data_IF_198635026955
#
_entry.id   IF_198635026955
#
_cell.length_a   1.000
_cell.length_b   1.000
_cell.length_c   1.000
_cell.angle_alpha   90.00
_cell.angle_beta   90.00
_cell.angle_gamma   90.00
#
_symmetry.space_group_name_H-M   'P 1'
#
loop_
_entity.id
_entity.type
_entity.pdbx_description
1 polymer ?
#
# COMPACT_ATOMS: atom_id res chain seq x y z
N UNK A 1 -14.22 25.58 -2.91
CA UNK A 1 -15.46 24.94 -3.01
C UNK A 1 -15.35 23.76 -1.39
N UNK A 2 -16.00 24.41 -0.63
CA UNK A 2 -16.37 23.27 0.66
C UNK A 2 -17.15 21.83 0.23
N UNK A 3 -16.43 20.70 0.81
CA UNK A 3 -17.19 19.32 0.34
C UNK A 3 -18.48 19.70 1.10
N UNK A 4 -19.33 19.40 -0.30
CA UNK A 4 -20.51 19.08 -0.08
C UNK A 4 -21.27 17.99 0.64
N UNK A 5 -21.91 17.27 1.37
CA UNK A 5 -21.62 16.04 2.15
C UNK A 5 -22.55 15.42 0.97
N UNK A 6 -22.92 14.71 0.43
CA UNK A 6 -23.35 13.97 -0.63
C UNK A 6 -24.79 13.38 -0.01
N UNK A 7 -24.74 13.07 1.01
CA UNK A 7 -25.67 12.60 2.04
C UNK A 7 -27.05 13.92 2.21
N UNK A 8 -25.99 15.28 2.41
CA UNK A 8 -26.75 15.97 3.04
C UNK A 8 -27.44 16.75 1.99
N UNK A 9 -26.69 16.49 0.56
CA UNK A 9 -27.21 17.04 -0.50
C UNK A 9 -28.00 16.30 -0.83
N UNK A 10 -28.68 14.89 -0.62
CA UNK A 10 -29.56 14.13 -1.94
C UNK A 10 -31.12 14.74 -0.72
N UNK A 11 -30.66 14.34 0.22
CA UNK A 11 -31.77 14.79 1.73
C UNK A 11 -32.31 15.77 1.40
N UNK A 12 -31.84 17.02 1.28
CA UNK A 12 -31.91 18.59 0.95
C UNK A 12 -32.66 18.56 -0.07
N UNK A 13 -32.08 18.08 -1.34
CA UNK A 13 -32.90 17.92 -2.75
C UNK A 13 -34.16 17.80 -2.64
N UNK A 14 -34.26 16.00 -1.79
CA UNK A 14 -35.49 15.78 -1.81
C UNK A 14 -36.65 16.18 -1.48
N UNK A 15 -36.00 16.87 -0.26
CA UNK A 15 -37.17 17.64 0.52
C UNK A 15 -37.17 19.19 -0.15
N UNK A 16 -36.24 19.36 -1.05
CA UNK A 16 -36.99 20.41 -1.69
C UNK A 16 -37.52 20.13 -2.95
N UNK A 17 -37.52 19.45 -3.94
CA UNK A 17 -38.48 18.37 -5.18
C UNK A 17 -39.69 18.19 -4.10
N UNK A 18 -39.87 17.91 -3.22
CA UNK A 18 -41.24 17.04 -2.70
C UNK A 18 -42.17 18.74 -2.20
N UNK A 19 -41.39 19.68 -1.31
CA UNK A 19 -42.24 20.89 -1.28
C UNK A 19 -42.57 21.53 -2.41
N UNK A 20 -41.54 21.96 -3.57
CA UNK A 20 -41.83 22.19 -4.91
C UNK A 20 -43.48 22.00 -5.44
N UNK A 21 -43.19 20.09 -5.50
CA UNK A 21 -44.39 19.36 -5.76
C UNK A 21 -45.58 19.99 -5.05
N UNK A 22 -45.83 19.62 -3.54
CA UNK A 22 -46.68 20.40 -3.19
C UNK A 22 -47.30 21.24 -3.35
N UNK A 23 -46.32 22.78 -3.19
CA UNK A 23 -47.04 24.15 -3.21
C UNK A 23 -47.83 23.95 -4.66
N UNK A 24 -47.17 23.65 -5.68
CA UNK A 24 -47.41 23.18 -7.53
C UNK A 24 -48.59 22.56 -7.45
N UNK A 25 -49.02 21.10 -6.59
CA UNK A 25 -50.12 20.87 -6.18
C UNK A 25 -51.61 21.63 -5.84
N UNK A 26 -51.56 22.41 -4.99
CA UNK A 26 -52.15 23.35 -4.14
C UNK A 26 -52.70 24.40 -5.25
N UNK A 27 -51.60 25.04 -5.96
CA UNK A 27 -51.81 26.25 -7.06
C UNK A 27 -52.37 25.37 -8.25
N UNK A 28 -52.35 24.15 -8.84
CA UNK A 28 -53.51 23.83 -9.98
C UNK A 28 -54.43 23.30 -9.61
N UNK A 29 -55.12 22.57 -8.46
CA UNK A 29 -56.05 22.43 -7.62
C UNK A 29 -56.94 23.45 -7.43
N UNK A 30 -56.60 24.63 -7.04
CA UNK A 30 -57.49 25.76 -7.12
C UNK A 30 -58.13 26.37 -7.90
N UNK A 31 -56.89 26.91 -9.44
CA UNK A 31 -56.75 27.36 -10.15
C UNK A 31 -57.45 26.19 -11.42
N UNK A 32 -57.76 25.20 -11.55
CA UNK A 32 -58.37 25.08 -12.15
C UNK A 32 -60.05 24.53 -12.34
N UNK A 33 -60.62 24.46 -11.20
CA UNK A 33 -62.00 25.06 -11.13
C UNK A 33 -62.79 24.17 -11.36
N UNK A 34 -62.41 23.21 -11.91
CA UNK A 34 -64.05 21.60 -12.07
C UNK A 34 -63.86 20.59 -11.41
N UNK A 35 -64.72 19.97 -11.41
CA UNK A 35 -64.89 18.45 -10.78
C UNK A 35 -63.43 17.44 -10.69
N UNK A 36 -63.15 17.76 -12.10
CA UNK A 36 -61.69 17.15 -12.33
C UNK A 36 -60.92 17.71 -11.60
N UNK A 37 -60.49 18.68 -11.41
CA UNK A 37 -59.34 19.57 -10.94
C UNK A 37 -58.30 18.90 -10.10
N UNK A 38 -58.74 18.30 -9.54
CA UNK A 38 -57.71 16.87 -8.34
C UNK A 38 -56.72 15.86 -9.69
N UNK A 39 -57.59 15.56 -10.63
CA UNK A 39 -57.12 14.63 -11.48
C UNK A 39 -56.08 15.09 -12.68
N UNK A 40 -56.47 16.29 -12.86
CA UNK A 40 -55.63 16.69 -13.83
C UNK A 40 -54.39 17.31 -13.06
N UNK A 41 -54.75 17.89 -11.69
CA UNK A 41 -53.46 18.41 -11.04
C UNK A 41 -52.25 17.55 -10.93
N UNK A 42 -52.87 15.89 -10.05
CA UNK A 42 -52.50 14.78 -9.97
C UNK A 42 -51.34 14.47 -11.38
N UNK A 43 -51.95 13.99 -12.72
CA UNK A 43 -51.20 13.84 -13.68
C UNK A 43 -50.25 14.50 -14.31
N UNK A 44 -50.41 15.89 -14.13
CA UNK A 44 -49.16 17.60 -14.46
C UNK A 44 -48.29 17.26 -14.07
N UNK A 45 -48.43 17.04 -12.42
CA UNK A 45 -47.69 17.04 -11.38
C UNK A 45 -46.63 15.35 -11.71
N UNK A 46 -47.08 14.37 -11.54
CA UNK A 46 -46.66 13.21 -11.93
C UNK A 46 -45.92 13.29 -12.97
N UNK A 47 -46.02 13.61 -13.75
CA UNK A 47 -45.47 14.40 -15.58
C UNK A 47 -44.14 14.92 -15.14
N UNK A 48 -44.35 15.79 -14.42
CA UNK A 48 -43.01 16.75 -14.24
C UNK A 48 -42.16 16.56 -12.79
N UNK A 49 -43.07 15.64 -11.86
CA UNK A 49 -42.32 15.03 -11.09
C UNK A 49 -41.42 13.95 -10.92
N UNK A 50 -41.60 13.21 -12.01
CA UNK A 50 -40.74 11.96 -12.53
C UNK A 50 -39.48 12.25 -13.12
N UNK A 51 -39.66 13.77 -14.24
CA UNK A 51 -38.50 14.37 -15.00
C UNK A 51 -37.54 14.62 -14.01
N UNK A 52 -37.90 16.13 -13.21
CA UNK A 52 -37.59 16.70 -11.83
C UNK A 52 -36.61 15.92 -11.31
N UNK A 53 -37.28 14.37 -10.83
CA UNK A 53 -36.63 13.51 -9.56
C UNK A 53 -35.52 12.38 -10.40
N UNK A 54 -35.68 12.34 -11.68
CA UNK A 54 -34.65 11.56 -12.11
C UNK A 54 -33.61 12.42 -12.78
N UNK A 55 -34.03 13.80 -12.88
CA UNK A 55 -32.38 14.24 -13.22
C UNK A 55 -32.25 14.87 -11.76
N UNK A 56 -32.83 14.73 -10.31
CA UNK A 56 -31.62 14.94 -9.31
C UNK A 56 -31.63 14.14 -8.70
N UNK A 57 -32.21 12.81 -9.04
CA UNK A 57 -31.32 11.52 -8.94
C UNK A 57 -30.02 11.25 -9.91
N UNK A 58 -30.13 11.95 -10.48
CA UNK A 58 -29.12 11.63 -11.94
C UNK A 58 -27.71 12.65 -11.18
N UNK A 59 -27.70 13.42 -10.63
CA UNK A 59 -26.57 14.43 -10.06
C UNK A 59 -26.21 14.31 -8.39
N UNK A 60 -27.25 13.86 -8.04
CA UNK A 60 -27.27 13.10 -6.76
C UNK A 60 -26.25 12.17 -6.87
N UNK A 61 -27.06 11.21 -7.61
CA UNK A 61 -26.05 9.92 -8.21
C UNK A 61 -24.48 9.89 -8.62
N UNK A 62 -24.63 10.86 -9.53
CA UNK A 62 -22.78 11.37 -10.24
C UNK A 62 -21.81 11.78 -9.01
N UNK A 63 -22.54 12.95 -7.63
CA UNK A 63 -22.04 12.98 -6.99
C UNK A 63 -21.42 11.64 -5.47
N UNK A 64 -22.63 11.44 -5.70
CA UNK A 64 -22.27 9.70 -4.91
C UNK A 64 -21.09 9.10 -5.21
N UNK A 65 -20.98 8.62 -6.56
CA UNK A 65 -20.29 8.22 -7.36
C UNK A 65 -19.04 8.77 -7.11
N UNK A 66 -18.93 9.81 -7.22
CA UNK A 66 -17.45 10.67 -6.86
C UNK A 66 -16.54 10.61 -6.10
N UNK A 67 -17.79 10.67 -5.19
CA UNK A 67 -16.99 10.27 -3.53
C UNK A 67 -16.73 9.19 -2.82
N UNK A 68 -17.83 8.31 -3.99
CA UNK A 68 -17.54 6.43 -3.65
C UNK A 68 -16.09 6.44 -3.90
N UNK A 69 -15.81 6.71 -5.38
CA UNK A 69 -14.20 6.61 -6.51
C UNK A 69 -13.05 7.04 -5.32
N UNK A 70 -13.21 8.55 -4.91
CA UNK A 70 -12.39 9.09 -3.89
C UNK A 70 -12.13 8.30 -2.63
N UNK A 71 -12.82 8.06 -1.79
CA UNK A 71 -13.16 7.15 -0.96
C UNK A 71 -12.07 5.86 -0.96
N UNK A 72 -12.77 4.68 -1.87
CA UNK A 72 -12.07 3.60 -2.34
C UNK A 72 -10.47 3.64 -2.77
N UNK A 73 -9.76 4.90 -3.89
CA UNK A 73 -8.77 4.84 -4.10
C UNK A 73 -7.86 5.55 -3.11
N UNK A 74 -7.95 6.05 -1.90
CA UNK A 74 -7.98 6.57 -0.99
C UNK A 74 -7.76 5.12 0.00
N UNK A 75 -8.56 4.03 0.13
CA UNK A 75 -8.41 2.78 0.79
C UNK A 75 -7.59 1.75 -0.09
N UNK A 76 -7.28 1.73 -1.13
CA UNK A 76 -6.11 1.15 -2.26
C UNK A 76 -4.93 2.08 -1.69
N UNK A 77 -4.87 3.09 -1.74
CA UNK A 77 -3.37 3.57 -1.49
C UNK A 77 -3.09 3.33 -0.26
N UNK A 78 -3.88 3.00 0.90
CA UNK A 78 -3.43 2.69 2.03
C UNK A 78 -3.58 1.25 2.18
N UNK A 79 -3.75 0.49 1.42
CA UNK A 79 -3.72 -1.39 1.70
C UNK A 79 -1.99 -1.40 0.90
N UNK A 80 -2.02 -0.65 0.01
CA UNK A 80 -0.36 -0.83 -1.25
C UNK A 80 0.62 -0.14 0.27
N UNK A 81 -0.11 0.54 0.88
CA UNK A 81 1.16 1.11 1.70
C UNK A 81 1.53 0.60 2.94
N UNK A 82 0.26 -0.03 3.39
CA UNK A 82 0.45 -1.59 4.54
C UNK A 82 1.41 -2.22 4.08
N UNK A 83 1.10 -2.91 2.70
CA UNK A 83 1.73 -4.02 1.89
C UNK A 83 3.13 -3.94 1.72
N UNK A 84 3.31 -2.32 1.29
CA UNK A 84 4.89 -2.30 1.43
C UNK A 84 5.89 -2.43 2.85
N UNK A 85 5.09 -1.63 3.58
CA UNK A 85 5.75 -1.41 5.19
C UNK A 85 5.58 -3.08 5.79
N UNK A 86 4.69 -3.70 5.50
CA UNK A 86 5.13 -5.25 5.72
C UNK A 86 6.11 -6.14 5.19
N UNK A 87 6.40 -6.17 3.99
CA UNK A 87 7.38 -6.23 3.17
C UNK A 87 9.03 -5.38 3.70
N UNK A 88 8.90 -4.95 4.24
CA UNK A 88 9.89 -4.23 4.08
C UNK A 88 10.17 -4.91 6.29
N UNK A 89 9.25 -4.93 7.13
CA UNK A 89 9.11 -5.53 8.28
C UNK A 89 9.67 -7.09 7.90
N UNK A 90 9.34 -8.01 7.14
CA UNK A 90 9.62 -8.95 6.73
C UNK A 90 10.78 -9.11 6.27
N UNK A 91 11.73 -8.02 5.20
CA UNK A 91 13.01 -8.58 5.09
C UNK A 91 14.16 -7.84 6.23
N UNK A 92 13.32 -7.02 7.39
CA UNK A 92 14.77 -6.56 8.18
C UNK A 92 14.80 -7.47 9.17
N UNK A 93 13.56 -8.44 9.37
CA UNK A 93 13.67 -9.99 10.20
C UNK A 93 14.25 -11.23 9.52
N UNK A 94 14.20 -11.23 8.57
CA UNK A 94 15.23 -12.19 8.35
C UNK A 94 16.48 -11.51 7.52
N UNK A 95 16.82 -10.50 7.28
CA UNK A 95 18.12 -9.84 7.60
C UNK A 95 18.88 -10.42 8.87
N UNK A 96 17.85 -10.08 9.99
CA UNK A 96 18.41 -9.95 11.25
C UNK A 96 18.63 -11.57 12.11
N UNK A 97 17.57 -12.49 11.10
CA UNK A 97 18.06 -13.53 12.01
C UNK A 97 19.26 -14.43 10.82
N UNK A 98 19.70 -13.58 9.30
CA UNK A 98 20.62 -13.96 8.84
C UNK A 98 22.08 -13.84 9.83
N UNK A 99 21.95 -12.30 10.01
CA UNK A 99 22.80 -11.96 10.70
C UNK A 99 23.23 -12.33 12.07
N UNK A 100 22.33 -13.23 12.92
CA UNK A 100 22.44 -13.64 14.12
C UNK A 100 22.69 -14.92 13.56
N UNK A 101 22.64 -15.75 12.89
CA UNK A 101 23.03 -16.73 12.69
C UNK A 101 24.66 -16.72 11.87
N UNK A 102 25.18 -15.86 11.03
CA UNK A 102 26.53 -15.29 10.64
C UNK A 102 27.32 -15.32 12.26
N UNK A 103 26.83 -14.30 12.85
CA UNK A 103 27.75 -13.98 14.37
C UNK A 103 27.61 -15.46 14.87
N UNK A 104 26.86 -16.15 15.24
CA UNK A 104 26.98 -17.66 15.49
C UNK A 104 28.10 -18.65 15.12
N UNK A 105 27.94 -18.37 13.87
CA UNK A 105 29.25 -19.15 12.72
C UNK A 105 30.30 -18.45 12.74
N UNK A 106 31.19 -16.96 12.86
CA UNK A 106 31.75 -16.21 12.89
C UNK A 106 32.34 -16.77 14.50
N UNK A 107 31.45 -17.26 15.40
CA UNK A 107 31.85 -17.60 16.75
C UNK A 107 32.87 -19.06 16.90
N UNK A 108 32.17 -19.88 16.44
CA UNK A 108 32.48 -20.86 16.18
C UNK A 108 33.50 -21.11 15.26
N UNK A 109 34.27 -20.46 14.36
CA UNK A 109 35.33 -20.67 13.33
C UNK A 109 36.09 -19.74 14.12
N UNK A 110 36.14 -19.51 15.10
CA UNK A 110 37.47 -18.59 16.22
C UNK A 110 38.09 -19.92 16.52
N UNK A 111 37.18 -21.17 16.87
CA UNK A 111 37.88 -22.78 17.15
C UNK A 111 38.18 -23.30 15.85
N UNK A 112 38.90 -23.12 14.98
CA UNK A 112 38.79 -24.10 13.92
C UNK A 112 40.02 -25.08 13.82
N UNK A 113 41.12 -24.72 14.61
CA UNK A 113 42.71 -25.10 15.58
C UNK A 113 42.27 -26.85 16.11
N UNK A 114 40.95 -26.78 16.84
CA UNK A 114 40.54 -27.47 17.68
C UNK A 114 39.67 -28.77 17.43
N UNK A 115 39.01 -28.12 16.24
CA UNK A 115 37.73 -29.27 15.86
C UNK A 115 38.32 -30.16 14.77
N UNK A 116 37.48 -31.76 15.08
CA UNK A 116 37.45 -32.74 14.16
C UNK A 116 36.96 -32.43 13.08
N UNK A 117 37.44 -33.65 12.24
CA UNK A 117 36.75 -33.51 10.75
C UNK A 117 35.23 -33.45 10.47
N UNK A 118 34.60 -34.23 11.67
CA UNK A 118 33.13 -34.11 11.44
C UNK A 118 32.42 -32.33 12.06
N UNK A 119 33.12 -32.40 12.62
CA UNK A 119 32.96 -31.02 13.25
C UNK A 119 32.94 -29.95 12.24
N UNK A 120 34.16 -29.71 11.11
CA UNK A 120 34.43 -29.19 10.01
C UNK A 120 33.64 -29.27 9.09
N UNK A 121 33.20 -30.37 8.97
CA UNK A 121 31.71 -31.04 7.97
C UNK A 121 30.44 -30.63 8.18
N UNK A 122 30.22 -30.49 9.54
CA UNK A 122 28.93 -30.07 10.06
C UNK A 122 29.05 -28.40 9.90
N UNK A 123 29.84 -27.16 10.31
CA UNK A 123 30.07 -25.90 9.90
C UNK A 123 30.29 -25.64 8.58
N UNK A 124 30.85 -26.55 7.17
CA UNK A 124 30.45 -26.12 6.03
C UNK A 124 29.31 -26.38 5.75
N UNK A 125 28.65 -27.29 6.35
CA UNK A 125 26.81 -27.28 6.09
C UNK A 125 26.12 -26.43 6.16
N UNK A 126 26.62 -25.46 7.82
CA UNK A 126 25.87 -23.95 8.81
C UNK A 126 26.72 -23.07 7.74
N UNK A 127 27.80 -22.98 6.83
CA UNK A 127 28.12 -22.26 5.88
C UNK A 127 26.71 -21.91 4.75
N UNK A 128 26.56 -23.35 4.08
CA UNK A 128 25.79 -23.26 3.23
C UNK A 128 24.10 -23.03 3.31
N UNK A 129 23.90 -23.14 4.85
CA UNK A 129 22.68 -22.39 5.43
C UNK A 129 22.68 -21.36 5.62
N UNK A 130 23.81 -20.20 5.85
CA UNK A 130 24.00 -19.00 5.77
C UNK A 130 23.58 -18.35 4.13
N UNK A 131 24.58 -18.78 3.39
CA UNK A 131 24.46 -18.91 1.72
C UNK A 131 23.45 -18.96 0.95
N UNK A 132 22.47 -19.75 1.60
CA UNK A 132 20.97 -19.80 1.67
C UNK A 132 19.90 -18.93 1.88
N UNK A 133 20.25 -18.60 3.20
CA UNK A 133 19.55 -17.84 3.90
C UNK A 133 19.37 -16.26 3.06
N UNK A 134 20.91 -15.77 2.95
CA UNK A 134 21.16 -14.61 2.59
C UNK A 134 20.54 -14.26 0.84
N UNK A 135 20.37 -15.31 0.54
CA UNK A 135 19.45 -15.65 -0.88
C UNK A 135 17.74 -15.63 -0.44
N UNK A 136 18.03 -16.11 0.34
CA UNK A 136 16.20 -15.15 0.83
C UNK A 136 16.03 -14.22 1.08
N UNK A 137 16.76 -13.55 1.55
CA UNK A 137 16.70 -11.89 2.66
C UNK A 137 16.77 -11.01 0.55
N UNK A 138 17.72 -11.32 0.14
CA UNK A 138 17.89 -10.38 -1.37
C UNK A 138 16.23 -10.85 -2.01
N UNK A 139 15.12 -12.40 -2.00
CA UNK A 139 14.38 -12.16 -2.65
C UNK A 139 13.31 -11.23 -1.98
N UNK A 140 13.07 -11.35 -0.39
CA UNK A 140 12.52 -10.12 0.21
C UNK A 140 12.99 -8.71 -0.12
N UNK A 141 14.08 -8.54 -0.46
CA UNK A 141 14.40 -6.95 -0.83
C UNK A 141 13.90 -6.47 -2.25
N UNK A 142 13.51 -7.64 -3.28
CA UNK A 142 13.24 -7.58 -4.56
C UNK A 142 11.75 -7.21 -4.39
N UNK A 143 10.95 -8.28 -3.50
CA UNK A 143 9.38 -8.02 -3.55
C UNK A 143 9.48 -6.92 -2.63
N UNK A 144 9.78 -5.89 -1.58
CA UNK A 144 9.74 -4.95 -1.20
C UNK A 144 9.79 -3.88 -2.04
N UNK A 145 10.58 -4.03 -3.05
CA UNK A 145 10.95 -3.15 -4.36
C UNK A 145 9.62 -3.30 -4.85
N UNK A 146 9.25 -4.16 -5.62
CA UNK A 146 8.15 -4.15 -6.48
C UNK A 146 6.87 -3.65 -5.84
N UNK A 147 6.98 -3.88 -4.37
CA UNK A 147 5.52 -3.31 -2.97
C UNK A 147 5.61 -1.60 -3.60
N UNK A 148 6.45 -1.21 -3.41
CA UNK A 148 7.06 0.14 -3.02
C UNK A 148 6.64 0.40 -4.58
N UNK A 149 7.28 0.09 -5.90
CA UNK A 149 6.91 0.86 -7.04
C UNK A 149 5.15 0.42 -7.14
N UNK A 150 4.63 -0.32 -6.68
CA UNK A 150 3.25 -0.66 -6.49
C UNK A 150 2.46 0.62 -5.94
N UNK A 151 2.93 0.67 -4.82
CA UNK A 151 2.62 2.01 -4.08
C UNK A 151 2.63 3.27 -4.86
N UNK A 152 3.68 3.77 -5.07
CA UNK A 152 4.05 4.68 -6.10
C UNK A 152 2.99 4.85 -7.02
N UNK A 153 2.26 4.15 -8.00
CA UNK A 153 2.24 4.06 -9.11
C UNK A 153 0.54 4.18 -8.92
N UNK A 154 0.69 3.85 -7.73
CA UNK A 154 -1.45 4.14 -7.42
C UNK A 154 -0.99 5.48 -6.23
N UNK A 155 -0.22 6.19 -5.79
CA UNK A 155 -0.06 6.49 -5.32
C UNK A 155 -0.20 8.26 -5.93
N UNK A 156 0.04 8.42 -6.99
CA UNK A 156 0.59 9.09 -8.27
C UNK A 156 2.30 9.77 -7.17
N UNK A 157 3.00 9.05 -6.64
CA UNK A 157 3.64 9.48 -6.33
C UNK A 157 5.27 9.18 -7.20
N UNK A 158 6.31 10.53 -7.02
CA UNK A 158 7.44 10.10 -7.38
C UNK A 158 8.20 8.54 -6.96
N UNK A 159 8.57 7.94 -7.84
CA UNK A 159 9.40 6.54 -7.18
C UNK A 159 10.98 7.08 -6.69
N UNK A 160 11.32 5.88 -5.52
CA UNK A 160 12.24 6.29 -4.78
C UNK A 160 13.67 5.51 -5.76
N UNK A 161 13.87 6.38 -6.74
CA UNK A 161 15.31 5.86 -7.74
C UNK A 161 16.22 5.39 -6.59
N UNK A 162 16.49 6.36 -5.59
CA UNK A 162 17.91 5.65 -4.99
C UNK A 162 17.14 4.31 -3.99
N UNK A 163 15.72 4.14 -3.94
CA UNK A 163 15.94 2.81 -3.15
C UNK A 163 16.22 1.47 -4.08
N UNK A 164 15.60 1.86 -5.60
CA UNK A 164 15.92 0.89 -6.50
C UNK A 164 17.90 0.46 -6.69
N UNK A 165 18.55 1.84 -6.88
CA UNK A 165 20.08 1.13 -6.45
C UNK A 165 20.27 1.06 -5.40
N UNK A 166 20.04 0.87 -4.39
CA UNK A 166 20.02 0.11 -2.67
C UNK A 166 19.61 -1.10 -2.83
N UNK A 167 18.51 -1.82 -3.51
CA UNK A 167 17.96 -3.16 -3.69
C UNK A 167 18.85 -3.61 -4.69
N UNK A 168 19.68 -2.57 -5.82
CA UNK A 168 20.28 -3.70 -6.90
C UNK A 168 21.95 -3.86 -6.16
N UNK A 169 22.12 -3.10 -5.25
CA UNK A 169 23.82 -3.05 -4.34
C UNK A 169 22.95 -4.05 -3.75
N UNK A 170 22.45 -4.27 -2.78
CA UNK A 170 22.52 -5.55 -2.02
C UNK A 170 21.98 -6.62 -2.62
N UNK A 171 21.55 -7.08 -3.97
CA UNK A 171 21.52 -7.83 -4.97
C UNK A 171 23.10 -8.53 -5.22
N UNK A 172 23.59 -7.09 -5.72
CA UNK A 172 25.20 -7.61 -5.94
C UNK A 172 25.73 -8.17 -5.09
N UNK A 173 25.99 -7.57 -3.94
CA UNK A 173 26.83 -7.89 -2.86
C UNK A 173 26.36 -9.74 -2.20
N UNK A 174 25.04 -10.01 -2.19
CA UNK A 174 24.87 -10.99 -2.35
C UNK A 174 24.80 -12.07 -3.00
N UNK A 175 24.87 -12.26 -4.87
CA UNK A 175 25.43 -12.55 -5.64
C UNK A 175 27.35 -12.33 -5.66
N UNK A 176 27.84 -11.48 -5.37
CA UNK A 176 29.32 -11.94 -5.16
C UNK A 176 29.80 -12.57 -4.13
N UNK A 177 28.95 -12.81 -3.18
CA UNK A 177 29.30 -13.34 -1.68
C UNK A 177 28.96 -15.32 -1.90
N UNK A 178 28.19 -15.24 -2.86
CA UNK A 178 27.76 -16.69 -3.07
C UNK A 178 29.28 -17.52 -3.84
N UNK A 179 29.69 -16.67 -4.80
CA UNK A 179 30.42 -17.21 -5.57
C UNK A 179 31.96 -16.69 -4.87
N UNK A 180 32.41 -16.73 -3.52
CA UNK A 180 33.29 -16.45 -2.98
C UNK A 180 33.41 -17.89 -2.17
N UNK A 181 32.65 -18.93 -2.32
CA UNK A 181 32.88 -20.54 -1.96
C UNK A 181 33.94 -20.77 -1.74
N UNK A 182 34.74 -20.63 -2.94
CA UNK A 182 36.14 -21.38 -3.38
C UNK A 182 37.35 -20.83 -1.81
N UNK A 183 37.16 -20.23 -1.07
CA UNK A 183 38.46 -20.33 0.26
C UNK A 183 37.28 -19.90 1.41
N UNK A 184 37.31 -20.64 2.22
CA UNK A 184 36.56 -20.40 3.76
C UNK A 184 37.11 -18.84 4.37
N UNK A 185 38.26 -18.55 4.59
CA UNK A 185 38.43 -17.57 5.19
C UNK A 185 38.41 -16.13 4.50
N UNK A 186 37.98 -16.15 3.36
CA UNK A 186 38.27 -15.18 2.39
C UNK A 186 36.20 -14.82 1.92
N UNK A 187 35.91 -16.28 2.37
CA UNK A 187 33.96 -16.03 2.47
C UNK A 187 34.03 -14.88 3.77
N UNK A 188 34.45 -15.88 4.94
CA UNK A 188 34.56 -14.87 6.31
C UNK A 188 34.68 -13.39 5.97
N UNK A 189 35.35 -12.94 5.57
CA UNK A 189 35.81 -11.62 5.36
C UNK A 189 34.51 -10.79 4.73
N UNK A 190 34.50 -11.78 3.09
CA UNK A 190 33.38 -11.43 2.16
C UNK A 190 31.90 -11.31 3.11
N UNK A 191 31.34 -12.50 3.58
CA UNK A 191 30.18 -12.26 4.27
C UNK A 191 30.08 -10.92 5.72
N UNK A 192 31.24 -10.78 6.09
CA UNK A 192 31.24 -9.76 7.46
C UNK A 192 30.81 -8.43 6.45
N UNK A 193 31.47 -8.05 5.12
CA UNK A 193 31.36 -6.24 4.87
C UNK A 193 30.32 -6.44 4.75
N UNK A 194 29.78 -7.65 3.56
CA UNK A 194 28.17 -7.58 2.98
C UNK A 194 27.21 -7.50 4.45
N UNK A 195 27.42 -7.78 5.01
CA UNK A 195 26.09 -7.93 6.53
C UNK A 195 26.58 -6.63 6.84
N UNK A 196 27.37 -5.58 7.18
CA UNK A 196 27.87 -4.33 7.66
C UNK A 196 27.10 -3.06 6.09
N UNK A 197 27.39 -3.54 5.20
CA UNK A 197 27.09 -3.06 3.84
C UNK A 197 25.33 -3.07 3.66
N UNK A 198 24.98 -4.48 3.81
CA UNK A 198 23.28 -4.60 3.53
C UNK A 198 22.61 -3.59 4.62
N UNK A 199 23.16 -3.78 6.06
CA UNK A 199 22.59 -2.96 7.62
C UNK A 199 22.32 -1.16 6.89
N UNK A 200 23.72 -0.66 6.54
CA UNK A 200 23.68 0.42 6.26
C UNK A 200 22.44 0.79 5.01
N UNK A 201 22.47 0.04 3.88
CA UNK A 201 21.13 -0.05 2.96
C UNK A 201 19.69 -0.21 3.53
N UNK A 202 20.05 -0.93 4.48
CA UNK A 202 18.51 -1.04 5.35
C UNK A 202 17.90 -0.21 6.12
N UNK A 203 19.14 0.72 6.71
CA UNK A 203 18.42 1.77 7.78
C UNK A 203 18.11 2.98 6.70
N UNK A 204 18.98 3.24 5.29
CA UNK A 204 18.50 4.42 4.18
C UNK A 204 17.66 4.14 3.93
N UNK A 205 16.88 2.59 3.32
CA UNK A 205 15.28 2.31 2.56
C UNK A 205 14.77 2.91 4.13
N UNK A 206 14.50 2.40 5.29
CA UNK A 206 13.48 2.85 6.32
C UNK A 206 13.56 4.01 6.30
N UNK A 207 14.51 5.01 6.17
CA UNK A 207 14.51 6.30 6.42
C UNK A 207 14.09 7.04 5.49
N UNK A 208 14.05 6.92 4.15
CA UNK A 208 14.22 7.10 3.10
C UNK A 208 12.75 6.72 2.56
N UNK A 209 12.10 5.78 2.48
CA UNK A 209 10.97 5.19 2.22
C UNK A 209 9.78 5.11 3.26
N UNK A 210 10.23 4.43 4.33
CA UNK A 210 9.28 3.33 5.44
C UNK A 210 8.78 4.62 5.93
N UNK A 211 9.57 5.37 6.77
CA UNK A 211 9.25 6.61 7.36
C UNK A 211 8.57 7.81 6.36
N UNK A 212 8.49 7.93 5.41
CA UNK A 212 7.59 8.59 4.78
C UNK A 212 6.35 8.13 4.02
N UNK A 213 6.48 6.94 3.77
CA UNK A 213 5.15 6.41 3.31
C UNK A 213 4.36 6.49 4.83
N UNK A 214 4.70 5.80 6.31
CA UNK A 214 4.10 6.25 7.15
C UNK A 214 3.67 7.72 7.81
N UNK A 215 4.48 8.53 7.32
CA UNK A 215 3.84 9.89 7.32
C UNK A 215 2.95 10.36 6.37
N UNK A 216 3.37 9.59 5.42
CA UNK A 216 1.75 10.01 4.61
C UNK A 216 0.73 9.14 4.54
N UNK A 217 0.79 7.94 5.75
CA UNK A 217 -0.35 7.16 5.82
C UNK A 217 -1.11 7.86 6.86
N UNK A 218 -0.27 8.88 7.41
CA UNK A 218 -0.63 9.35 9.00
C UNK A 218 -1.70 10.86 8.17
N UNK A 219 -0.95 11.15 6.98
CA UNK A 219 -1.75 12.35 6.57
C UNK A 219 -3.13 12.00 5.83
N UNK A 220 -3.61 10.70 5.51
CA UNK A 220 -4.42 10.07 5.09
C UNK A 220 -6.13 10.16 5.94
N UNK A 221 -5.30 10.19 6.74
CA UNK A 221 -6.85 9.94 8.49
C UNK A 221 -7.27 11.02 8.06
#
# INVERSE_FOLDING_TARGET
MGKINPLAFSVIGGLSIFTITYILFWVFYFHIGTPEAMSVALNTLGSYFSGVATLWAAIAGTFLFNYWRAQHNKTIEKEMALAAIHKFDAADLHLGQFRDAFYNFNYKCQFLSEMSDKEFLNLDNELNNILASIGGVALDFASLLESVRKYCLIAEKPYYDDIESDVQQINMLIFNTKNHRAHFPDSMGAIKDVTYKLRNHVDDIETKCIDKILSELKALK
#
